data_IF_220471802447
#
_entry.id   IF_220471802447
#
_cell.length_a   1.000
_cell.length_b   1.000
_cell.length_c   1.000
_cell.angle_alpha   90.00
_cell.angle_beta   90.00
_cell.angle_gamma   90.00
#
_symmetry.space_group_name_H-M   'P 1'
#
loop_
_entity.id
_entity.type
_entity.pdbx_description
1 polymer ?
#
# COMPACT_ATOMS: atom_id res chain seq x y z
N UNK A 1 31.19 41.86 14.34
CA UNK A 1 30.46 40.41 14.48
C UNK A 1 31.31 39.75 13.29
N UNK A 2 32.11 38.75 13.78
CA UNK A 2 33.03 38.40 12.86
C UNK A 2 32.72 37.71 11.94
N UNK A 3 33.48 37.98 10.54
CA UNK A 3 33.08 37.50 9.64
C UNK A 3 33.17 35.89 9.22
N UNK A 4 33.94 35.36 10.71
CA UNK A 4 33.48 33.71 10.87
C UNK A 4 32.61 33.08 10.98
N UNK A 5 31.46 33.67 11.66
CA UNK A 5 30.10 33.39 12.57
C UNK A 5 29.31 33.50 10.89
N UNK A 6 29.35 34.56 10.60
CA UNK A 6 28.59 34.32 9.19
C UNK A 6 29.09 33.02 8.12
N UNK A 7 30.34 32.87 8.19
CA UNK A 7 30.34 31.95 7.21
C UNK A 7 29.94 30.54 7.70
N UNK A 8 30.00 30.19 9.16
CA UNK A 8 29.73 29.09 9.24
C UNK A 8 28.12 28.38 9.80
N UNK A 9 27.56 30.19 9.86
CA UNK A 9 26.09 30.03 9.46
C UNK A 9 25.80 29.74 8.42
N UNK A 10 26.30 29.92 7.13
CA UNK A 10 26.49 29.71 5.39
C UNK A 10 26.40 28.45 5.22
N UNK A 11 27.48 27.72 5.90
CA UNK A 11 27.69 26.65 5.99
C UNK A 11 26.89 25.62 6.40
N UNK A 12 26.08 25.87 7.77
CA UNK A 12 25.31 25.01 8.21
C UNK A 12 24.21 24.82 7.94
N UNK A 13 23.36 26.26 6.97
CA UNK A 13 22.50 26.62 6.45
C UNK A 13 22.77 25.46 4.63
N UNK A 14 23.65 25.85 4.62
CA UNK A 14 24.01 25.29 2.99
C UNK A 14 23.49 23.21 3.31
N UNK A 15 23.83 23.06 4.58
CA UNK A 15 23.81 21.16 5.03
C UNK A 15 22.75 21.07 5.24
N UNK A 16 22.05 21.63 6.30
CA UNK A 16 21.01 21.87 6.53
C UNK A 16 19.66 21.52 5.45
N UNK A 17 19.85 22.41 4.28
CA UNK A 17 19.13 22.28 2.88
C UNK A 17 19.64 21.07 2.12
N UNK A 18 20.87 21.04 1.95
CA UNK A 18 21.29 19.90 1.08
C UNK A 18 20.19 18.84 1.43
N UNK A 19 20.67 18.16 2.89
CA UNK A 19 19.98 17.22 4.16
C UNK A 19 18.54 17.29 3.51
N UNK A 20 17.89 18.33 4.08
CA UNK A 20 16.45 18.38 3.88
C UNK A 20 15.99 18.03 2.57
N UNK A 21 16.62 18.52 1.56
CA UNK A 21 16.01 18.42 0.13
C UNK A 21 16.15 17.10 -0.46
N UNK A 22 17.64 16.03 -0.10
CA UNK A 22 17.71 14.85 -0.56
C UNK A 22 16.79 13.88 0.34
N UNK A 23 16.67 14.10 1.64
CA UNK A 23 15.37 13.77 2.34
C UNK A 23 13.76 13.59 1.49
N UNK A 24 13.28 15.07 1.28
CA UNK A 24 12.48 15.40 0.68
C UNK A 24 12.19 14.33 -0.55
N UNK A 25 13.55 14.77 -1.24
CA UNK A 25 12.94 14.10 -3.32
C UNK A 25 13.11 12.69 -3.15
N UNK A 26 14.08 11.97 -2.40
CA UNK A 26 13.90 10.55 -1.58
C UNK A 26 12.36 10.13 -1.15
N UNK A 27 12.17 10.86 -0.17
CA UNK A 27 10.41 10.09 0.32
C UNK A 27 10.03 10.32 -0.54
N UNK A 28 9.73 11.49 -1.40
CA UNK A 28 8.63 11.78 -2.38
C UNK A 28 8.99 10.89 -3.35
N UNK A 29 9.87 10.11 -4.58
CA UNK A 29 9.74 9.85 -5.24
C UNK A 29 10.08 7.87 -5.38
N UNK A 30 10.44 7.81 -4.00
CA UNK A 30 9.87 6.33 -3.88
C UNK A 30 8.73 6.34 -3.51
N UNK A 31 7.60 6.78 -2.78
CA UNK A 31 6.27 7.26 -2.42
C UNK A 31 5.42 7.10 -3.62
N UNK A 32 6.07 7.73 -4.69
CA UNK A 32 4.97 7.62 -5.85
C UNK A 32 5.37 6.73 -7.02
N UNK A 33 6.25 6.22 -7.00
CA UNK A 33 6.68 4.72 -7.32
C UNK A 33 5.94 3.27 -7.00
N UNK A 34 6.17 3.35 -5.42
CA UNK A 34 4.82 2.47 -4.86
C UNK A 34 3.60 2.74 -5.65
N UNK A 35 3.37 3.66 -4.95
CA UNK A 35 1.93 4.11 -5.92
C UNK A 35 1.50 3.30 -6.59
N UNK A 36 2.49 3.81 -8.30
CA UNK A 36 2.06 3.49 -9.59
C UNK A 36 2.41 2.38 -9.46
N UNK A 37 3.22 0.78 -9.14
CA UNK A 37 3.12 -0.12 -9.06
C UNK A 37 1.98 -1.11 -8.59
N UNK A 38 1.53 -0.09 -7.18
CA UNK A 38 0.55 -0.84 -6.68
C UNK A 38 -0.69 -0.94 -7.15
N UNK A 39 -0.82 -0.23 -8.12
CA UNK A 39 -2.07 0.11 -8.86
C UNK A 39 -2.16 -1.03 -10.09
N UNK A 40 -1.12 -1.79 -11.23
CA UNK A 40 -1.24 -2.14 -11.56
C UNK A 40 -1.05 -3.76 -11.23
N UNK A 41 -0.52 -4.20 -9.92
CA UNK A 41 -0.04 -5.68 -9.49
C UNK A 41 -1.50 -5.51 -8.65
N UNK A 42 -2.44 -4.51 -8.47
CA UNK A 42 -4.02 -4.83 -7.77
C UNK A 42 -5.04 -5.85 -8.82
N UNK A 43 -4.76 -5.05 -10.03
CA UNK A 43 -5.97 -5.76 -11.45
C UNK A 43 -5.50 -7.31 -11.39
N UNK A 44 -3.85 -7.02 -11.47
CA UNK A 44 -3.76 -8.94 -11.95
C UNK A 44 -3.59 -9.83 -10.86
N UNK A 45 -3.71 -9.53 -9.45
CA UNK A 45 -3.98 -10.06 -8.48
C UNK A 45 -5.70 -10.73 -7.97
N UNK A 46 -6.65 -9.75 -8.84
CA UNK A 46 -7.88 -10.05 -8.72
C UNK A 46 -8.34 -10.93 -9.92
N UNK A 47 -7.83 -10.51 -11.21
CA UNK A 47 -7.84 -10.82 -12.34
C UNK A 47 -7.26 -12.87 -12.24
N UNK A 48 -6.54 -13.03 -11.62
CA UNK A 48 -5.82 -14.46 -11.46
C UNK A 48 -7.25 -15.14 -10.45
N UNK A 49 -7.92 -14.53 -9.73
CA UNK A 49 -8.82 -15.03 -8.80
C UNK A 49 -10.36 -15.02 -9.45
N UNK A 50 -10.28 -14.46 -11.08
CA UNK A 50 -11.88 -14.46 -11.56
C UNK A 50 -12.53 -16.14 -11.91
N UNK A 51 -11.75 -16.39 -12.28
CA UNK A 51 -11.79 -18.19 -12.94
C UNK A 51 -12.48 -18.89 -11.45
N UNK A 52 -11.82 -18.78 -10.17
CA UNK A 52 -12.53 -19.18 -9.01
C UNK A 52 -13.87 -19.04 -8.60
N UNK A 53 -14.15 -17.31 -9.08
CA UNK A 53 -15.81 -16.69 -8.65
C UNK A 53 -16.42 -17.68 -9.74
N UNK A 54 -16.18 -17.48 -11.24
CA UNK A 54 -16.88 -18.08 -12.39
C UNK A 54 -17.38 -19.71 -12.10
N UNK A 55 -16.10 -20.64 -11.34
CA UNK A 55 -16.48 -22.11 -10.91
C UNK A 55 -17.32 -22.11 -10.40
N UNK A 56 -17.19 -20.76 -8.73
CA UNK A 56 -18.12 -21.49 -7.75
C UNK A 56 -19.10 -20.69 -7.84
N UNK A 57 -20.35 -20.04 -8.90
CA UNK A 57 -21.16 -19.58 -9.43
C UNK A 57 -21.60 -20.71 -10.12
N UNK A 58 -20.73 -21.20 -11.37
CA UNK A 58 -21.25 -22.03 -12.47
C UNK A 58 -21.73 -23.55 -11.69
N UNK A 59 -21.04 -23.90 -10.19
CA UNK A 59 -21.77 -24.86 -9.12
C UNK A 59 -22.67 -24.94 -8.50
N UNK A 60 -22.59 -23.74 -8.04
CA UNK A 60 -23.95 -23.27 -6.47
C UNK A 60 -25.33 -22.41 -7.82
N UNK A 61 -24.77 -21.85 -8.48
CA UNK A 61 -26.10 -20.74 -9.09
C UNK A 61 -26.10 -19.82 -8.19
N UNK A 62 -25.37 -19.51 -6.77
CA UNK A 62 -25.82 -18.24 -6.34
C UNK A 62 -24.53 -18.34 -5.40
N UNK A 63 -24.52 -17.12 -4.26
CA UNK A 63 -23.12 -16.35 -3.67
C UNK A 63 -23.28 -16.93 -2.38
N UNK A 64 -24.52 -17.57 -2.22
CA UNK A 64 -24.55 -18.08 -0.54
C UNK A 64 -23.69 -19.06 -0.33
N UNK A 65 -22.88 -19.22 1.19
CA UNK A 65 -21.52 -20.08 1.88
C UNK A 65 -20.40 -19.22 0.78
N UNK A 66 -20.25 -18.03 -0.13
CA UNK A 66 -18.96 -17.44 -0.43
C UNK A 66 -18.05 -17.09 0.86
N UNK A 67 -18.90 -16.27 1.65
CA UNK A 67 -18.19 -15.76 2.76
C UNK A 67 -16.85 -16.79 4.02
N UNK A 68 -17.83 -17.74 3.78
CA UNK A 68 -16.95 -19.43 4.11
C UNK A 68 -15.23 -19.31 3.60
N UNK A 69 -15.12 -19.20 2.38
CA UNK A 69 -13.67 -18.41 1.88
C UNK A 69 -13.13 -17.44 2.31
N UNK A 70 -13.66 -16.34 2.72
CA UNK A 70 -13.16 -14.98 3.22
C UNK A 70 -12.80 -14.92 4.51
N UNK A 71 -13.59 -16.04 5.09
CA UNK A 71 -12.66 -16.84 6.63
C UNK A 71 -11.86 -17.52 6.94
N UNK A 72 -11.07 -18.06 5.58
CA UNK A 72 -10.17 -19.00 5.86
C UNK A 72 -9.36 -18.06 5.86
N UNK A 73 -8.14 -18.40 6.64
CA UNK A 73 -6.91 -18.25 6.95
C UNK A 73 -5.83 -19.47 6.67
N UNK A 74 -4.83 -18.70 6.47
CA UNK A 74 -3.39 -19.52 6.11
C UNK A 74 -2.60 -19.13 7.17
N UNK A 75 -2.13 -19.80 7.61
CA UNK A 75 -0.82 -19.91 8.87
C UNK A 75 0.78 -19.72 8.41
N UNK A 76 1.21 -18.58 8.03
CA UNK A 76 2.22 -17.66 7.67
C UNK A 76 3.83 -17.68 8.74
N UNK A 77 4.54 -19.08 8.53
CA UNK A 77 5.80 -18.70 9.37
C UNK A 77 7.13 -17.45 8.99
N UNK A 78 7.06 -16.74 9.80
CA UNK A 78 8.27 -15.97 9.22
C UNK A 78 9.14 -15.95 10.28
N UNK A 79 10.29 -17.18 10.18
CA UNK A 79 11.70 -16.94 11.36
C UNK A 79 10.48 -17.73 12.50
N UNK A 80 10.72 -17.20 13.48
CA UNK A 80 9.83 -17.92 15.16
C UNK A 80 8.45 -17.43 15.03
N UNK A 81 8.35 -16.20 14.18
CA UNK A 81 6.41 -15.63 14.26
C UNK A 81 6.29 -16.87 13.44
N UNK A 82 4.89 -16.86 14.14
CA UNK A 82 3.55 -17.37 13.03
C UNK A 82 2.26 -16.37 12.95
N UNK A 83 2.27 -16.18 11.97
CA UNK A 83 1.14 -15.16 11.61
C UNK A 83 -0.15 -15.99 10.88
N UNK A 84 -1.04 -15.27 11.26
CA UNK A 84 -2.85 -15.76 10.47
C UNK A 84 -3.12 -14.34 9.36
N UNK A 85 -3.16 -15.53 8.08
CA UNK A 85 -3.20 -14.20 7.38
C UNK A 85 -4.80 -14.55 5.91
N UNK A 86 -5.68 -14.10 6.66
CA UNK A 86 -7.14 -14.62 5.36
C UNK A 86 -6.60 -14.49 4.11
N UNK A 87 -6.77 -15.76 3.24
CA UNK A 87 -7.11 -15.66 2.18
C UNK A 87 -7.38 -14.38 0.97
N UNK A 88 -8.38 -14.44 1.20
CA UNK A 88 -9.51 -13.05 0.52
C UNK A 88 -8.87 -11.76 0.99
N UNK A 89 -8.06 -11.40 1.90
CA UNK A 89 -8.25 -10.48 2.66
C UNK A 89 -8.00 -9.10 2.16
N UNK A 90 -8.06 -8.92 0.30
CA UNK A 90 -7.71 -7.76 -0.55
C UNK A 90 -8.79 -7.36 -1.13
N UNK A 91 -10.01 -8.13 -1.45
CA UNK A 91 -10.77 -8.34 -2.12
C UNK A 91 -12.32 -8.23 -2.07
N UNK A 92 -13.01 -7.70 -2.36
CA UNK A 92 -14.33 -7.73 -2.46
C UNK A 92 -15.16 -7.84 -3.50
N UNK A 93 -16.22 -8.88 -3.23
CA UNK A 93 -17.21 -9.37 -4.34
C UNK A 93 -18.16 -8.47 -4.54
N UNK A 94 -19.29 -7.55 -5.41
CA UNK A 94 -19.67 -7.08 -5.19
C UNK A 94 -20.84 -7.94 -6.55
N UNK A 95 -22.13 -8.33 -5.95
CA UNK A 95 -23.00 -8.95 -7.21
C UNK A 95 -24.04 -7.82 -8.29
N UNK A 96 -24.61 -8.39 -8.70
CA UNK A 96 -25.47 -7.55 -10.06
C UNK A 96 -26.39 -6.18 -8.65
N UNK A 97 -26.63 -6.93 -7.74
CA UNK A 97 -27.48 -6.03 -7.41
C UNK A 97 -26.86 -4.69 -6.42
N UNK A 98 -25.87 -5.07 -6.51
CA UNK A 98 -24.75 -3.59 -5.97
C UNK A 98 -24.49 -4.08 -4.25
N UNK A 99 -25.02 -5.53 -3.63
CA UNK A 99 -24.70 -6.13 -2.71
C UNK A 99 -23.12 -6.68 -2.42
N UNK A 100 -22.52 -6.64 -0.96
CA UNK A 100 -21.45 -7.03 -0.96
C UNK A 100 -21.55 -8.45 -0.74
N UNK A 101 -21.09 -9.60 -1.35
CA UNK A 101 -21.55 -11.23 -1.28
C UNK A 101 -20.23 -11.80 -1.18
N UNK A 102 -19.14 -11.54 -1.20
CA UNK A 102 -17.81 -11.67 -0.11
C UNK A 102 -17.03 -10.26 0.34
N UNK A 103 -16.04 -10.50 1.20
CA UNK A 103 -15.56 -9.49 2.26
C UNK A 103 -14.42 -9.89 2.98
N UNK A 104 -13.48 -10.00 3.30
CA UNK A 104 -12.61 -9.98 4.87
C UNK A 104 -13.28 -8.51 5.98
N UNK A 105 -13.95 -8.10 5.41
CA UNK A 105 -14.71 -7.15 6.25
C UNK A 105 -15.80 -8.01 6.67
N UNK A 106 -16.31 -8.07 7.39
CA UNK A 106 -17.42 -9.26 8.05
C UNK A 106 -19.18 -8.06 7.93
N UNK A 107 -18.52 -6.88 8.50
CA UNK A 107 -19.33 -5.81 8.60
C UNK A 107 -20.12 -5.17 7.37
N UNK A 108 -19.29 -5.17 6.02
CA UNK A 108 -19.50 -4.78 5.10
C UNK A 108 -20.57 -5.82 4.28
N UNK A 109 -21.00 -6.99 4.47
CA UNK A 109 -21.03 -8.04 3.67
C UNK A 109 -22.67 -7.89 3.75
N UNK A 110 -23.23 -7.72 3.25
CA UNK A 110 -24.75 -7.87 2.45
C UNK A 110 -25.28 -6.66 3.02
N UNK A 111 -24.36 -5.54 2.62
CA UNK A 111 -24.68 -4.05 2.60
C UNK A 111 -24.31 -4.08 1.03
N UNK A 112 -25.62 -2.96 0.70
CA UNK A 112 -25.78 -2.25 -0.63
C UNK A 112 -24.60 -0.98 -0.70
N UNK A 113 -23.84 -1.23 -2.09
CA UNK A 113 -22.72 -0.55 -2.21
C UNK A 113 -23.30 0.57 -3.37
N UNK A 114 -24.68 0.63 -3.85
CA UNK A 114 -25.18 1.32 -5.16
C UNK A 114 -24.52 2.94 -4.43
N UNK A 115 -24.66 3.47 -3.89
CA UNK A 115 -24.74 4.97 -3.73
C UNK A 115 -23.61 4.98 -3.44
N UNK A 116 -22.73 4.73 -2.60
CA UNK A 116 -21.28 4.80 -2.20
C UNK A 116 -20.52 4.95 -3.10
N UNK A 117 -20.09 6.53 -3.29
CA UNK A 117 -19.42 7.00 -4.48
C UNK A 117 -18.14 6.34 -4.50
N UNK A 118 -17.07 6.41 -3.35
CA UNK A 118 -15.79 5.66 -3.14
C UNK A 118 -15.59 3.85 -4.34
N UNK A 119 -16.86 2.98 -3.40
CA UNK A 119 -17.08 1.77 -3.94
C UNK A 119 -17.33 2.04 -5.68
N UNK A 120 -18.43 2.68 -6.16
CA UNK A 120 -18.26 3.29 -7.51
C UNK A 120 -17.09 3.41 -8.30
N UNK A 121 -16.55 4.72 -7.60
CA UNK A 121 -15.04 4.75 -8.40
C UNK A 121 -14.18 3.61 -8.53
N UNK A 122 -14.34 2.88 -7.61
CA UNK A 122 -13.21 1.68 -7.39
C UNK A 122 -13.92 0.44 -8.53
N UNK A 123 -15.17 0.41 -8.54
CA UNK A 123 -15.64 -0.75 -9.66
C UNK A 123 -15.08 -0.07 -10.86
N UNK A 124 -15.60 1.41 -11.10
CA UNK A 124 -15.53 1.91 -12.53
C UNK A 124 -13.47 1.51 -13.12
N UNK A 125 -13.12 2.28 -12.19
CA UNK A 125 -11.54 2.37 -12.05
C UNK A 125 -10.91 0.57 -12.25
N UNK A 126 -10.90 -0.58 -11.43
CA UNK A 126 -10.29 -1.31 -10.77
C UNK A 126 -10.94 -2.42 -11.01
N UNK A 127 -12.44 -2.63 -11.10
CA UNK A 127 -13.36 -3.54 -11.10
C UNK A 127 -13.32 -4.70 -12.03
N UNK A 128 -12.91 -6.08 -11.80
CA UNK A 128 -12.98 -7.19 -12.86
C UNK A 128 -14.17 -7.93 -12.55
N UNK A 129 -14.84 -7.52 -13.53
CA UNK A 129 -16.04 -8.43 -13.73
C UNK A 129 -16.43 -10.23 -14.09
N UNK A 130 -16.82 -10.79 -13.30
CA UNK A 130 -17.07 -12.13 -12.73
C UNK A 130 -18.03 -12.24 -14.39
N UNK A 131 -17.92 -13.09 -15.39
CA UNK A 131 -19.17 -13.33 -16.63
C UNK A 131 -18.73 -15.06 -16.51
N UNK A 132 -20.11 -15.19 -16.46
CA UNK A 132 -20.69 -16.74 -16.66
C UNK A 132 -21.64 -16.41 -17.87
N UNK A 133 -21.34 -17.26 -18.66
CA UNK A 133 -22.32 -18.09 -19.88
C UNK A 133 -22.54 -16.10 -20.72
N UNK A 134 -21.63 -15.28 -20.64
CA UNK A 134 -21.72 -14.45 -21.09
C UNK A 134 -22.63 -12.70 -20.22
N UNK A 135 -23.40 -13.76 -19.02
CA UNK A 135 -23.84 -13.07 -18.09
C UNK A 135 -22.73 -12.38 -16.99
N UNK A 136 -22.53 -10.83 -17.12
CA UNK A 136 -21.91 -10.23 -15.71
C UNK A 136 -23.10 -10.72 -14.45
N UNK A 137 -22.10 -11.60 -13.72
CA UNK A 137 -22.87 -11.86 -12.20
C UNK A 137 -22.45 -11.11 -11.08
N UNK A 138 -21.10 -10.50 -11.04
CA UNK A 138 -20.95 -9.90 -10.20
C UNK A 138 -19.44 -9.29 -10.80
N UNK A 139 -18.52 -7.94 -9.78
CA UNK A 139 -17.48 -7.45 -10.21
C UNK A 139 -16.67 -7.81 -8.34
N UNK A 140 -15.38 -7.94 -9.17
CA UNK A 140 -14.12 -8.30 -7.96
C UNK A 140 -13.77 -6.79 -8.18
N UNK A 141 -13.24 -6.19 -6.85
CA UNK A 141 -12.34 -5.11 -6.64
C UNK A 141 -11.17 -5.01 -5.48
N UNK A 142 -10.21 -4.70 -5.91
CA UNK A 142 -9.53 -4.22 -5.01
C UNK A 142 -9.80 -3.19 -3.82
N UNK A 143 -9.50 -3.95 -2.29
CA UNK A 143 -9.47 -3.17 -1.60
C UNK A 143 -8.24 -2.44 -1.18
N UNK A 144 -8.39 -1.11 -0.82
CA UNK A 144 -6.92 -0.39 -0.45
C UNK A 144 -6.81 -0.89 0.85
N UNK A 145 -5.25 -1.62 0.72
CA UNK A 145 -4.74 -1.89 2.43
C UNK A 145 -4.41 -0.77 3.27
N UNK A 146 -5.23 -0.07 3.72
CA UNK A 146 -4.79 1.43 4.71
C UNK A 146 -3.56 0.96 5.01
N UNK A 147 -3.28 -0.16 5.44
CA UNK A 147 -2.13 -0.92 6.02
C UNK A 147 -0.89 -1.31 4.74
N UNK A 148 0.30 -0.55 5.27
CA UNK A 148 1.69 -0.63 3.99
C UNK A 148 2.04 -2.34 4.88
N UNK A 149 2.50 -2.85 3.79
CA UNK A 149 2.92 -4.32 3.94
C UNK A 149 3.65 -4.00 4.86
N UNK A 150 4.28 -4.99 5.98
CA UNK A 150 5.22 -4.94 6.85
C UNK A 150 6.49 -4.79 6.08
N UNK A 151 6.84 -5.20 5.00
CA UNK A 151 7.81 -5.08 4.56
C UNK A 151 8.01 -3.56 3.42
N UNK A 152 7.34 -3.24 3.63
CA UNK A 152 7.10 -1.42 2.92
C UNK A 152 7.20 -0.59 3.93
N UNK A 153 6.69 -0.97 5.11
CA UNK A 153 7.12 -0.17 6.46
C UNK A 153 8.47 -0.55 6.96
N UNK A 154 8.90 -1.53 6.81
CA UNK A 154 10.50 -1.60 7.31
C UNK A 154 11.62 -1.00 5.95
N UNK A 155 11.26 -1.24 4.62
CA UNK A 155 11.59 -0.45 3.69
C UNK A 155 11.43 1.13 3.80
N UNK A 156 10.62 1.61 4.23
CA UNK A 156 10.50 3.11 4.25
C UNK A 156 11.56 3.53 5.79
N UNK A 157 11.18 2.88 7.31
CA UNK A 157 11.66 2.77 8.18
C UNK A 157 13.61 2.79 8.42
N UNK A 158 13.55 1.33 7.25
CA UNK A 158 15.60 1.61 6.99
C UNK A 158 15.54 2.74 5.63
N UNK A 159 15.13 3.33 4.58
CA UNK A 159 15.04 4.74 4.31
C UNK A 159 15.11 6.00 5.23
N UNK A 160 14.23 5.82 6.16
CA UNK A 160 14.36 7.05 7.03
C UNK A 160 16.13 7.18 8.20
N UNK A 161 15.98 5.73 8.55
CA UNK A 161 17.37 5.49 9.00
C UNK A 161 18.25 5.93 8.47
N UNK A 162 18.41 5.22 7.41
CA UNK A 162 19.89 5.52 6.41
C UNK A 162 20.16 7.23 6.27
N UNK A 163 18.94 7.75 6.22
CA UNK A 163 18.76 9.25 5.74
C UNK A 163 19.28 10.07 6.60
N UNK A 164 18.61 9.69 8.11
CA UNK A 164 19.28 10.20 9.45
C UNK A 164 20.93 10.00 9.66
N UNK A 165 21.15 8.70 9.39
CA UNK A 165 22.71 8.47 9.34
C UNK A 165 23.01 9.61 8.57
N UNK A 166 23.25 9.61 7.36
CA UNK A 166 23.43 10.18 6.04
C UNK A 166 23.73 12.01 6.98
N UNK A 167 22.50 12.45 7.32
CA UNK A 167 22.41 13.70 7.92
C UNK A 167 23.36 14.18 8.83
N UNK A 168 23.17 12.75 9.83
CA UNK A 168 24.26 12.93 11.05
C UNK A 168 25.99 13.48 10.50
N UNK A 169 26.21 12.21 9.66
CA UNK A 169 27.58 12.31 9.29
C UNK A 169 28.33 13.45 8.11
N UNK A 170 27.02 14.28 7.74
CA UNK A 170 27.12 15.06 6.89
C UNK A 170 27.55 16.90 7.84
N UNK A 171 26.26 16.42 8.93
CA UNK A 171 26.64 17.38 10.01
C UNK A 171 28.19 16.99 10.88
N UNK A 172 28.55 16.22 11.49
CA UNK A 172 30.26 15.95 11.72
C UNK A 172 31.11 16.04 10.55
N UNK A 173 30.83 16.10 9.43
CA UNK A 173 31.95 16.54 8.82
C UNK A 173 31.97 18.29 8.12
N UNK A 174 30.78 18.52 8.19
CA UNK A 174 30.53 20.12 8.49
C UNK A 174 30.97 20.78 9.51
N UNK A 175 30.66 20.15 10.55
CA UNK A 175 31.46 20.86 11.94
C UNK A 175 33.03 20.80 12.23
N UNK A 176 33.69 19.69 11.97
CA UNK A 176 34.67 19.45 11.57
C UNK A 176 35.69 20.43 10.38
N UNK A 177 35.63 20.65 9.53
CA UNK A 177 35.39 21.64 8.38
C UNK A 177 35.14 23.10 8.93
N UNK A 178 34.83 22.88 9.69
CA UNK A 178 34.35 24.30 10.03
C UNK A 178 35.13 24.90 11.56
N UNK A 179 35.56 23.89 12.21
CA UNK A 179 36.67 24.14 12.88
C UNK A 179 38.20 24.17 12.04
N UNK A 180 38.46 23.22 11.10
CA UNK A 180 39.74 23.51 10.84
C UNK A 180 39.51 24.83 9.78
N UNK A 181 38.43 25.22 8.85
CA UNK A 181 38.26 26.49 8.95
C UNK A 181 38.46 27.75 9.83
N UNK A 182 38.41 27.91 11.48
CA UNK A 182 38.16 28.81 11.99
C UNK A 182 39.65 28.63 12.89
N UNK A 183 40.19 27.74 12.62
CA UNK A 183 41.64 27.55 13.27
C UNK A 183 42.74 28.61 12.58
#
# INVERSE_FOLDING_TARGET
MPFRWKLTAALLVTAVLAVGATYWLTTSGVTERFDSFRVEQRSAEVESLVPFFVGYWKDKGSWEGLDLYFRLVTYVRRGPDVFQRPVLDRIMVIDSDFQVVGCSQLDLLGQCMKDNAEIRGLMSEYGVPVVVNGNKVATVIPLKLAYLTPLEANFLDSVRGAAFVAGAVALLAASVLAVDLVA
#
